data_IF_530725140034
#
_entry.id   IF_530725140034
#
_cell.length_a   1.000
_cell.length_b   1.000
_cell.length_c   1.000
_cell.angle_alpha   90.00
_cell.angle_beta   90.00
_cell.angle_gamma   90.00
#
_symmetry.space_group_name_H-M   'P 1'
#
loop_
_entity.id
_entity.type
_entity.pdbx_description
1 polymer ?
#
# COMPACT_ATOMS: atom_id res chain seq x y z
N UNK A 1 24.83 -10.08 -20.88
CA UNK A 1 23.79 -11.38 -20.49
C UNK A 1 22.79 -11.08 -19.25
N UNK A 2 21.39 -11.32 -19.85
CA UNK A 2 20.58 -11.03 -18.48
C UNK A 2 20.70 -12.23 -17.58
N UNK A 3 21.30 -11.66 -16.23
CA UNK A 3 21.46 -12.19 -14.78
C UNK A 3 20.88 -13.20 -14.31
N UNK A 4 21.41 -13.80 -13.58
CA UNK A 4 20.64 -13.87 -12.20
C UNK A 4 20.99 -13.40 -11.40
N UNK A 5 19.23 -13.15 -10.07
CA UNK A 5 19.50 -12.68 -9.26
C UNK A 5 19.26 -13.14 -7.52
N UNK A 6 20.36 -13.43 -6.69
CA UNK A 6 20.27 -14.14 -5.57
C UNK A 6 19.39 -13.48 -4.49
N UNK A 7 18.65 -14.14 -3.78
CA UNK A 7 18.37 -13.64 -2.78
C UNK A 7 18.00 -14.23 -1.54
N UNK A 8 18.91 -14.94 -1.40
CA UNK A 8 19.62 -15.74 -0.34
C UNK A 8 18.53 -17.30 0.09
N UNK A 9 17.56 -17.19 -0.83
CA UNK A 9 16.58 -18.29 -0.22
C UNK A 9 17.06 -19.02 -1.61
N UNK A 10 17.13 -18.81 -2.49
CA UNK A 10 17.89 -19.30 -4.51
C UNK A 10 18.01 -17.87 -5.44
N UNK A 11 17.42 -18.63 -6.88
CA UNK A 11 18.03 -17.58 -7.37
C UNK A 11 16.56 -16.84 -8.46
N UNK A 12 16.72 -16.08 -9.31
CA UNK A 12 15.81 -15.55 -10.02
C UNK A 12 16.54 -15.54 -10.99
N UNK A 13 16.37 -16.06 -12.54
CA UNK A 13 16.53 -15.97 -13.70
C UNK A 13 16.28 -15.08 -14.66
N UNK A 14 16.16 -13.78 -15.26
CA UNK A 14 15.64 -13.08 -15.31
C UNK A 14 15.18 -13.00 -17.43
N UNK A 15 15.93 -14.15 -17.80
CA UNK A 15 15.48 -15.07 -18.94
C UNK A 15 14.30 -15.82 -18.88
N UNK A 16 13.96 -16.32 -17.90
CA UNK A 16 13.06 -17.78 -17.49
C UNK A 16 11.71 -16.87 -16.94
N UNK A 17 12.38 -15.88 -16.25
CA UNK A 17 10.79 -15.04 -15.98
C UNK A 17 9.89 -14.04 -17.34
N UNK A 18 11.59 -13.28 -18.01
CA UNK A 18 10.99 -13.12 -19.54
C UNK A 18 9.60 -13.84 -20.36
N UNK A 19 10.48 -15.32 -20.55
CA UNK A 19 10.05 -16.57 -21.33
C UNK A 19 8.58 -16.47 -20.63
N UNK A 20 8.26 -16.57 -18.98
CA UNK A 20 6.74 -16.97 -18.49
C UNK A 20 5.82 -15.93 -18.90
N UNK A 21 6.00 -14.35 -18.32
CA UNK A 21 5.81 -13.86 -18.94
C UNK A 21 4.81 -13.48 -20.34
N UNK A 22 5.89 -13.85 -21.19
CA UNK A 22 5.76 -14.18 -22.81
C UNK A 22 4.23 -15.21 -22.77
N UNK A 23 4.78 -16.25 -22.48
CA UNK A 23 3.88 -17.21 -22.06
C UNK A 23 2.63 -16.73 -21.54
N UNK A 24 2.12 -16.08 -20.77
CA UNK A 24 1.55 -15.85 -19.63
C UNK A 24 0.43 -15.07 -20.43
N UNK A 25 0.90 -13.89 -21.34
CA UNK A 25 0.64 -12.98 -22.35
C UNK A 25 -0.24 -13.46 -23.14
N UNK A 26 0.61 -14.62 -24.20
CA UNK A 26 -0.04 -15.17 -25.02
C UNK A 26 -1.37 -15.78 -24.87
N UNK A 27 -1.15 -16.78 -23.23
CA UNK A 27 -2.31 -17.67 -23.26
C UNK A 27 -3.63 -16.61 -22.78
N UNK A 28 -3.19 -15.06 -21.91
CA UNK A 28 -4.45 -14.42 -22.07
C UNK A 28 -5.00 -13.58 -23.44
N UNK A 29 -4.02 -13.24 -24.13
CA UNK A 29 -4.70 -12.82 -25.06
C UNK A 29 -5.50 -13.98 -26.02
N UNK A 30 -4.85 -14.94 -26.03
CA UNK A 30 -5.37 -16.07 -26.86
C UNK A 30 -6.88 -16.54 -26.36
N UNK A 31 -7.04 -16.44 -25.07
CA UNK A 31 -8.31 -16.60 -23.70
C UNK A 31 -9.13 -15.41 -24.37
N UNK A 32 -9.05 -13.85 -24.29
CA UNK A 32 -9.21 -12.85 -24.83
C UNK A 32 -10.06 -13.63 -26.28
N UNK A 33 -9.29 -13.92 -26.67
CA UNK A 33 -9.53 -13.94 -28.59
C UNK A 33 -11.14 -14.82 -29.19
N UNK A 34 -10.78 -15.77 -27.75
CA UNK A 34 -12.19 -16.61 -27.87
C UNK A 34 -13.33 -16.40 -27.42
N UNK A 35 -13.41 -14.95 -26.52
CA UNK A 35 -14.96 -14.02 -26.54
C UNK A 35 -15.38 -13.69 -27.29
N UNK A 36 -16.34 -13.06 -27.14
CA UNK A 36 -17.67 -12.57 -28.63
C UNK A 36 -17.40 -11.40 -28.95
N UNK A 37 -16.68 -10.98 -29.99
CA UNK A 37 -17.03 -9.07 -30.35
C UNK A 37 -18.51 -8.54 -30.72
N UNK A 38 -19.39 -9.79 -30.75
CA UNK A 38 -20.71 -9.52 -31.08
C UNK A 38 -21.40 -8.71 -29.54
N UNK A 39 -21.03 -8.74 -28.76
CA UNK A 39 -21.37 -7.86 -27.18
C UNK A 39 -21.89 -5.97 -27.57
N UNK A 40 -22.86 -6.09 -26.65
CA UNK A 40 -23.05 -4.64 -27.31
C UNK A 40 -22.64 -3.42 -26.15
N UNK A 41 -22.03 -2.38 -26.81
CA UNK A 41 -20.90 -1.55 -26.17
C UNK A 41 -21.87 -0.52 -25.46
N UNK A 42 -21.95 -0.01 -24.55
CA UNK A 42 -22.49 1.10 -23.39
C UNK A 42 -24.25 -0.13 -23.17
N UNK A 43 -23.59 -1.33 -23.08
CA UNK A 43 -24.93 -1.50 -22.87
C UNK A 43 -24.90 -2.57 -21.02
N UNK A 44 -25.34 -3.20 -20.46
CA UNK A 44 -25.01 -3.62 -19.05
C UNK A 44 -24.11 -5.36 -19.46
N UNK A 45 -23.82 -5.88 -20.76
CA UNK A 45 -22.95 -6.60 -21.74
C UNK A 45 -21.34 -5.96 -21.09
N UNK A 46 -21.41 -4.58 -21.00
CA UNK A 46 -19.95 -4.03 -20.70
C UNK A 46 -19.87 -4.12 -19.24
N UNK A 47 -20.25 -4.44 -18.21
CA UNK A 47 -20.72 -4.07 -17.05
C UNK A 47 -19.72 -5.37 -16.38
N UNK A 48 -19.16 -5.09 -15.47
CA UNK A 48 -18.96 -6.12 -14.12
C UNK A 48 -19.80 -6.91 -13.82
N UNK A 49 -19.55 -8.24 -13.91
CA UNK A 49 -20.84 -9.09 -13.30
C UNK A 49 -20.51 -8.88 -11.51
N UNK A 50 -21.84 -8.42 -11.11
CA UNK A 50 -21.84 -7.74 -9.60
C UNK A 50 -23.32 -8.24 -8.97
N UNK A 51 -23.53 -9.92 -9.05
CA UNK A 51 -24.51 -10.30 -8.72
C UNK A 51 -25.84 -10.09 -8.91
N UNK A 52 -26.30 -9.38 -10.29
CA UNK A 52 -27.17 -8.63 -10.48
C UNK A 52 -27.69 -6.95 -10.24
N UNK A 53 -26.50 -7.02 -9.32
CA UNK A 53 -26.64 -5.80 -8.51
C UNK A 53 -26.21 -4.30 -9.66
N UNK A 54 -26.54 -3.32 -9.34
CA UNK A 54 -26.00 -2.04 -10.35
C UNK A 54 -24.50 -1.92 -9.46
N UNK A 55 -22.99 -1.65 -10.10
CA UNK A 55 -22.20 -1.79 -10.03
C UNK A 55 -21.98 -0.11 -9.56
N UNK A 56 -21.28 0.08 -8.06
CA UNK A 56 -20.61 1.44 -8.23
C UNK A 56 -19.52 1.91 -9.18
N UNK A 57 -19.58 3.17 -9.37
CA UNK A 57 -18.98 3.41 -10.26
C UNK A 57 -17.55 4.00 -9.86
N UNK A 58 -17.84 4.29 -8.21
CA UNK A 58 -16.05 4.11 -8.02
C UNK A 58 -15.48 3.09 -6.79
N UNK A 59 -16.33 2.08 -6.75
CA UNK A 59 -16.09 0.69 -6.29
C UNK A 59 -15.92 0.74 -4.88
N UNK A 60 -16.51 2.45 -4.36
CA UNK A 60 -15.76 2.35 -2.65
C UNK A 60 -17.05 1.53 -1.82
N UNK A 61 -18.18 1.25 -2.80
CA UNK A 61 -19.37 0.33 -1.44
C UNK A 61 -19.03 -1.38 -1.62
N UNK A 62 -18.02 -1.44 -2.38
CA UNK A 62 -17.85 -3.19 -2.38
C UNK A 62 -16.46 -3.42 -2.09
N UNK A 63 -15.56 -2.24 -1.97
CA UNK A 63 -13.98 -2.64 -1.25
C UNK A 63 -13.98 -2.01 -0.52
N UNK A 64 -13.70 -3.11 0.60
CA UNK A 64 -12.81 -3.07 1.85
C UNK A 64 -11.95 -1.98 1.86
N UNK A 65 -12.09 -0.37 2.72
CA UNK A 65 -11.18 0.42 1.87
C UNK A 65 -9.69 0.10 2.95
N UNK A 66 -8.54 0.88 2.04
CA UNK A 66 -7.40 0.04 2.57
C UNK A 66 -7.05 0.67 3.84
N UNK A 67 -8.19 1.89 4.82
CA UNK A 67 -8.29 2.82 5.59
C UNK A 67 -8.31 1.61 6.82
N UNK A 68 -9.23 0.68 6.18
CA UNK A 68 -9.88 -0.55 7.53
C UNK A 68 -8.69 -1.39 7.53
N UNK A 69 -7.34 -1.70 6.62
CA UNK A 69 -6.42 -2.68 7.03
C UNK A 69 -5.84 -2.34 8.11
N UNK A 70 -5.38 -2.66 9.11
CA UNK A 70 -5.08 -2.36 11.01
C UNK A 70 -5.56 -1.59 11.47
N UNK A 71 -6.75 -1.11 11.00
CA UNK A 71 -7.50 -0.17 12.06
C UNK A 71 -7.69 -0.55 13.41
N UNK A 72 -7.84 -1.64 14.11
CA UNK A 72 -7.67 -1.86 15.23
C UNK A 72 -6.04 -1.42 16.08
N UNK A 73 -5.19 -1.28 15.45
CA UNK A 73 -3.67 -1.18 15.21
C UNK A 73 -3.55 0.35 15.19
N UNK A 74 -4.05 1.10 14.64
CA UNK A 74 -4.38 2.59 14.39
C UNK A 74 -4.66 2.74 15.43
N UNK A 75 -5.80 2.38 15.40
CA UNK A 75 -7.22 2.86 17.02
C UNK A 75 -6.13 2.63 18.08
N UNK A 76 -5.42 1.63 18.47
CA UNK A 76 -4.49 1.56 19.77
C UNK A 76 -3.59 2.48 19.75
N UNK A 77 -2.93 2.97 18.09
CA UNK A 77 -1.60 3.86 18.60
C UNK A 77 -2.19 5.17 18.79
N UNK A 78 -3.41 5.82 18.14
CA UNK A 78 -4.26 7.14 18.43
C UNK A 78 -3.71 7.53 19.68
N UNK A 79 -3.54 7.54 20.85
CA UNK A 79 -2.99 8.51 21.84
C UNK A 79 -2.06 8.77 22.07
N UNK A 80 -1.00 7.66 21.79
CA UNK A 80 0.25 7.47 21.76
C UNK A 80 0.74 8.83 20.53
N UNK A 81 0.27 8.77 19.33
CA UNK A 81 0.72 9.62 18.10
C UNK A 81 -0.15 11.04 18.38
N UNK A 82 -1.35 11.29 19.65
CA UNK A 82 -1.99 12.25 19.85
C UNK A 82 -0.66 13.49 20.64
N UNK A 83 -0.06 12.49 21.72
CA UNK A 83 0.55 13.39 22.42
C UNK A 83 2.13 13.53 21.58
N UNK A 84 2.34 12.57 20.85
CA UNK A 84 3.78 13.09 20.22
C UNK A 84 3.97 13.95 19.76
N UNK A 85 2.53 13.95 18.56
CA UNK A 85 2.42 15.26 17.70
C UNK A 85 1.90 16.95 18.54
N UNK A 86 1.19 16.69 19.49
CA UNK A 86 1.00 17.95 20.36
C UNK A 86 1.94 18.43 21.15
N UNK A 87 3.19 17.87 21.19
CA UNK A 87 4.79 18.32 21.46
C UNK A 87 5.44 19.14 20.60
N UNK A 88 4.85 19.03 19.35
CA UNK A 88 5.24 19.42 17.87
C UNK A 88 4.65 21.08 17.50
N UNK A 89 4.48 22.11 18.33
CA UNK A 89 3.56 23.24 18.49
C UNK A 89 3.82 24.18 17.26
N UNK A 90 5.97 23.76 16.84
CA UNK A 90 6.29 25.18 16.02
C UNK A 90 6.62 26.48 16.70
N UNK A 91 6.28 26.37 18.03
CA UNK A 91 6.88 27.23 18.97
C UNK A 91 8.28 27.12 19.27
N UNK A 92 9.31 28.38 18.98
CA UNK A 92 10.61 28.48 19.05
C UNK A 92 11.29 27.93 20.18
N UNK A 93 10.29 28.58 21.38
CA UNK A 93 10.58 29.18 23.20
C UNK A 93 10.17 27.38 23.36
N UNK A 94 9.10 26.46 22.78
CA UNK A 94 8.77 24.99 23.21
C UNK A 94 10.08 24.72 22.70
N UNK A 95 10.80 24.47 21.52
CA UNK A 95 11.51 23.62 21.13
C UNK A 95 13.18 24.28 21.88
N UNK A 96 13.28 25.00 22.13
CA UNK A 96 14.30 25.74 23.10
C UNK A 96 13.94 25.10 24.61
N UNK A 97 12.56 25.03 24.92
CA UNK A 97 12.43 24.18 26.11
C UNK A 97 12.71 22.92 26.39
N UNK A 98 12.26 22.54 25.36
CA UNK A 98 13.10 20.75 25.43
C UNK A 98 14.22 20.75 25.27
N UNK A 99 14.85 21.76 24.43
CA UNK A 99 16.18 21.11 24.22
C UNK A 99 16.82 21.44 25.52
N UNK A 100 16.78 22.55 26.57
CA UNK A 100 17.11 22.74 27.81
C UNK A 100 17.06 21.67 28.73
N UNK A 101 15.66 21.34 28.62
CA UNK A 101 15.24 19.90 29.44
C UNK A 101 15.76 18.41 29.30
N UNK A 102 16.24 18.14 27.68
CA UNK A 102 17.36 16.96 27.41
C UNK A 102 18.34 17.48 28.26
N UNK A 103 19.47 19.06 28.02
CA UNK A 103 20.79 19.32 28.33
C UNK A 103 20.36 18.85 29.74
N UNK A 104 19.70 19.34 30.71
CA UNK A 104 19.83 19.59 32.02
C UNK A 104 19.75 17.54 32.18
N UNK A 105 18.71 17.17 32.08
CA UNK A 105 18.42 15.51 32.03
C UNK A 105 19.81 14.96 31.87
N UNK A 106 20.81 15.22 30.75
CA UNK A 106 21.73 14.58 30.61
C UNK A 106 23.34 14.78 31.40
N UNK A 107 22.53 16.21 31.96
CA UNK A 107 23.90 16.65 32.73
C UNK A 107 23.62 15.55 33.93
N UNK A 108 22.57 15.03 34.43
CA UNK A 108 22.59 14.85 35.91
C UNK A 108 23.60 13.32 35.71
N UNK A 109 23.12 12.61 34.81
CA UNK A 109 24.01 11.56 34.70
C UNK A 109 25.53 11.25 34.47
N UNK A 110 25.77 12.33 33.52
CA UNK A 110 27.44 12.88 33.36
C UNK A 110 28.10 13.36 34.56
N UNK A 111 27.43 14.19 35.37
CA UNK A 111 27.89 14.85 36.62
C UNK A 111 27.57 14.12 37.73
N UNK A 112 26.89 13.50 37.87
CA UNK A 112 26.26 12.32 39.17
C UNK A 112 27.03 11.28 38.69
#
# INVERSE_FOLDING_TARGET
MFGTVYTGFGYWDVTAWIVFFAIAAGLTLWLRAQGRDDFKEGTDQDEIYWSGNPVPEDGAEISVPASSAYWGFRKAMEPFYKVLTGMHTGIATDIVGFYVLTVAFMAVFILL
#
